data_IF_528092183944
#
_entry.id   IF_528092183944
#
_cell.length_a   1.000
_cell.length_b   1.000
_cell.length_c   1.000
_cell.angle_alpha   90.00
_cell.angle_beta   90.00
_cell.angle_gamma   90.00
#
_symmetry.space_group_name_H-M   'P 1'
#
loop_
_entity.id
_entity.type
_entity.pdbx_description
1 polymer ?
#
# COMPACT_ATOMS: atom_id res chain seq x y z
N UNK A 1 -10.26 -35.71 35.79
CA UNK A 1 -10.26 -34.63 35.70
C UNK A 1 -9.21 -33.80 34.84
N UNK A 2 -8.95 -33.49 33.58
CA UNK A 2 -7.94 -33.04 32.99
C UNK A 2 -8.69 -31.81 32.21
N UNK A 3 -9.19 -30.67 33.02
CA UNK A 3 -9.26 -29.41 32.21
C UNK A 3 -8.41 -29.07 31.21
N UNK A 4 -7.85 -29.48 29.98
CA UNK A 4 -7.07 -28.82 29.18
C UNK A 4 -7.29 -27.53 29.30
N UNK A 5 -6.41 -26.54 29.43
CA UNK A 5 -6.60 -25.29 29.25
C UNK A 5 -6.41 -24.65 28.07
N UNK A 6 -7.28 -24.70 27.47
CA UNK A 6 -7.09 -23.65 26.25
C UNK A 6 -7.28 -22.35 26.24
N UNK A 7 -5.92 -22.24 26.09
CA UNK A 7 -5.28 -20.51 26.18
C UNK A 7 -6.49 -19.90 25.44
N UNK A 8 -7.29 -19.36 25.59
CA UNK A 8 -8.27 -18.34 24.73
C UNK A 8 -7.43 -17.07 24.22
N UNK A 9 -7.21 -17.23 22.59
CA UNK A 9 -6.62 -16.42 22.18
C UNK A 9 -7.28 -15.09 22.14
N UNK A 10 -6.66 -14.11 22.36
CA UNK A 10 -6.62 -12.47 22.66
C UNK A 10 -6.27 -11.97 21.04
N UNK A 11 -7.05 -12.11 20.31
CA UNK A 11 -6.75 -11.09 19.26
C UNK A 11 -6.25 -9.96 19.54
N UNK A 12 -5.20 -9.39 18.48
CA UNK A 12 -4.69 -7.49 19.07
C UNK A 12 -5.82 -6.82 18.60
N UNK A 13 -5.43 -5.46 19.41
CA UNK A 13 -6.71 -4.94 19.35
C UNK A 13 -6.27 -4.43 17.92
N UNK A 14 -7.58 -3.38 17.26
CA UNK A 14 -7.07 -2.48 15.97
C UNK A 14 -6.12 -1.51 16.43
N UNK A 15 -5.30 -1.68 15.32
CA UNK A 15 -4.47 -0.52 15.64
C UNK A 15 -4.36 0.59 14.35
N UNK A 16 -5.21 -0.07 12.89
CA UNK A 16 -5.16 0.86 12.55
C UNK A 16 -5.82 2.71 12.40
N UNK A 17 -6.31 2.45 13.40
CA UNK A 17 -6.93 3.98 13.97
C UNK A 17 -6.41 4.41 15.61
N UNK A 18 -6.62 5.43 15.95
CA UNK A 18 -6.89 5.46 17.32
C UNK A 18 -7.98 5.65 17.82
N UNK A 19 -8.01 4.35 19.17
CA UNK A 19 -8.97 4.21 20.15
C UNK A 19 -10.29 3.28 18.83
N UNK A 20 -9.65 2.84 17.98
CA UNK A 20 -10.86 1.97 17.20
C UNK A 20 -11.44 1.12 17.72
N UNK A 21 -12.99 1.37 18.24
CA UNK A 21 -14.07 0.29 19.37
C UNK A 21 -14.73 -0.33 18.32
N UNK A 22 -14.56 -0.57 16.96
CA UNK A 22 -15.08 -1.57 16.82
C UNK A 22 -14.48 -3.17 17.30
N UNK A 23 -15.48 -3.99 17.52
CA UNK A 23 -14.86 -5.27 17.94
C UNK A 23 -13.80 -6.13 16.45
N UNK A 24 -12.52 -6.37 17.02
CA UNK A 24 -11.89 -7.33 16.27
C UNK A 24 -12.61 -8.59 15.94
N UNK A 25 -12.71 -8.92 14.57
CA UNK A 25 -13.77 -10.44 14.04
C UNK A 25 -12.67 -11.20 13.41
N UNK A 26 -11.49 -10.80 12.71
CA UNK A 26 -10.05 -11.21 11.51
C UNK A 26 -8.83 -10.82 12.57
N UNK A 27 -8.12 -11.68 12.33
CA UNK A 27 -6.47 -11.47 12.45
C UNK A 27 -5.83 -11.78 11.19
N UNK A 28 -4.99 -11.01 10.60
CA UNK A 28 -4.19 -10.87 9.45
C UNK A 28 -2.79 -11.05 9.94
N UNK A 29 -1.54 -11.73 9.23
CA UNK A 29 -0.48 -11.71 9.66
C UNK A 29 0.46 -10.98 8.59
N UNK A 30 1.46 -10.17 8.96
CA UNK A 30 2.04 -9.63 7.81
C UNK A 30 3.51 -10.58 7.21
N UNK A 31 3.77 -10.35 6.57
CA UNK A 31 5.31 -10.76 6.22
C UNK A 31 6.50 -10.31 6.95
N UNK A 32 6.15 -9.41 8.26
CA UNK A 32 7.45 -9.72 9.11
C UNK A 32 7.16 -10.45 10.28
N UNK A 33 5.71 -11.03 10.31
CA UNK A 33 5.26 -12.04 11.48
C UNK A 33 4.20 -11.50 12.37
N UNK A 34 4.14 -10.12 12.19
CA UNK A 34 3.34 -8.95 13.21
C UNK A 34 1.75 -9.68 13.11
N UNK A 35 0.94 -9.93 14.03
CA UNK A 35 -0.49 -9.85 13.67
C UNK A 35 -1.17 -8.54 13.91
N UNK A 36 -2.34 -8.43 13.23
CA UNK A 36 -2.75 -7.11 13.09
C UNK A 36 -4.41 -7.74 13.35
N UNK A 37 -4.88 -6.91 14.05
CA UNK A 37 -6.48 -6.90 14.22
C UNK A 37 -7.07 -5.94 13.13
N UNK A 38 -8.14 -6.73 13.12
CA UNK A 38 -9.13 -5.45 11.93
C UNK A 38 -10.66 -6.33 11.70
N UNK A 39 -11.21 -5.78 10.97
CA UNK A 39 -13.24 -5.91 10.70
C UNK A 39 -13.03 -6.52 8.95
N UNK A 40 -13.36 -7.36 8.91
CA UNK A 40 -13.92 -8.06 7.49
C UNK A 40 -15.03 -7.13 7.06
N UNK A 41 -15.81 -6.91 7.82
CA UNK A 41 -16.76 -5.63 7.15
C UNK A 41 -15.77 -4.34 6.17
N UNK A 42 -15.18 -4.09 7.31
CA UNK A 42 -14.39 -2.74 6.32
C UNK A 42 -12.95 -3.34 5.27
N UNK A 43 -12.61 -5.00 5.65
CA UNK A 43 -12.01 -5.20 4.34
C UNK A 43 -12.84 -5.61 3.10
N UNK A 44 -14.21 -5.82 3.15
CA UNK A 44 -15.44 -5.98 2.27
C UNK A 44 -15.50 -5.18 1.48
N UNK A 45 -15.89 -3.86 2.61
CA UNK A 45 -16.45 -2.57 1.66
C UNK A 45 -15.63 -1.97 0.73
N UNK A 46 -13.82 -2.24 1.66
CA UNK A 46 -12.55 -0.91 1.09
C UNK A 46 -11.47 -1.73 -0.23
N UNK A 47 -11.62 -2.94 -0.18
CA UNK A 47 -10.81 -3.51 -0.63
C UNK A 47 -11.68 -5.12 -1.46
N UNK A 48 -11.39 -4.78 -3.07
CA UNK A 48 -12.42 -5.46 -3.58
C UNK A 48 -11.77 -7.00 -3.82
N UNK A 49 -10.42 -7.16 -3.80
CA UNK A 49 -9.19 -8.08 -4.16
C UNK A 49 -8.72 -8.93 -2.60
N UNK A 50 -9.44 -8.44 -1.48
CA UNK A 50 -8.84 -8.74 -0.60
C UNK A 50 -9.67 -10.57 -0.65
N UNK A 51 -8.70 -11.52 0.34
CA UNK A 51 -8.87 -12.69 0.11
C UNK A 51 -9.69 -13.28 1.10
N UNK A 52 -11.21 -13.08 0.70
CA UNK A 52 -12.34 -13.59 1.43
C UNK A 52 -12.53 -15.11 1.22
N UNK A 53 -12.78 -16.14 2.40
CA UNK A 53 -12.56 -17.38 2.22
C UNK A 53 -12.66 -18.44 3.49
N UNK A 54 -12.13 -17.50 4.57
CA UNK A 54 -12.05 -18.56 5.86
C UNK A 54 -13.00 -18.10 6.70
N UNK A 55 -13.88 -18.97 7.06
CA UNK A 55 -14.71 -18.58 8.24
C UNK A 55 -14.02 -18.57 9.97
N UNK A 56 -13.83 -17.39 10.41
CA UNK A 56 -12.84 -17.13 11.56
C UNK A 56 -13.65 -18.20 12.64
N UNK A 57 -13.59 -19.33 12.88
CA UNK A 57 -13.55 -20.04 13.95
C UNK A 57 -12.08 -19.36 14.76
N UNK A 58 -12.94 -19.34 16.15
CA UNK A 58 -12.14 -18.24 17.00
C UNK A 58 -10.28 -18.45 17.70
N UNK A 59 -9.87 -19.71 16.71
CA UNK A 59 -9.30 -20.26 17.02
C UNK A 59 -7.52 -19.65 16.09
N UNK A 60 -6.27 -19.74 16.45
CA UNK A 60 -4.97 -19.41 16.00
C UNK A 60 -5.08 -20.03 14.36
N UNK A 61 -5.79 -20.96 13.94
CA UNK A 61 -5.36 -21.36 12.24
C UNK A 61 -6.47 -20.51 11.46
N UNK A 62 -6.98 -19.56 11.80
CA UNK A 62 -7.70 -18.33 10.88
C UNK A 62 -6.75 -17.22 10.64
N UNK A 63 -5.90 -17.54 10.89
CA UNK A 63 -4.84 -15.84 10.46
C UNK A 63 -4.40 -16.13 9.03
N UNK A 64 -5.22 -15.47 8.09
CA UNK A 64 -4.60 -14.58 6.89
C UNK A 64 -3.31 -14.25 6.47
N UNK A 65 -2.49 -15.14 5.96
CA UNK A 65 -1.05 -14.19 5.99
C UNK A 65 -0.76 -13.11 4.65
N UNK A 66 -0.17 -12.64 4.78
CA UNK A 66 0.17 -11.55 3.44
C UNK A 66 0.95 -10.81 3.10
N UNK A 67 1.49 -11.48 2.14
CA UNK A 67 2.80 -11.00 1.57
C UNK A 67 3.91 -9.60 2.20
N UNK A 68 2.99 -8.15 2.84
CA UNK A 68 3.15 -7.01 2.77
C UNK A 68 3.65 -6.79 4.73
N UNK A 69 5.04 -6.26 4.44
CA UNK A 69 4.74 -5.86 5.86
C UNK A 69 3.48 -4.72 6.70
N UNK A 70 3.93 -5.44 8.03
CA UNK A 70 2.77 -4.70 9.03
C UNK A 70 2.80 -3.35 8.47
N UNK A 71 3.64 -2.38 8.70
CA UNK A 71 3.71 -0.89 8.12
C UNK A 71 2.65 -0.46 7.41
N UNK A 72 3.36 -1.22 5.87
CA UNK A 72 2.26 -0.92 4.79
C UNK A 72 0.60 -1.49 4.57
N UNK A 73 0.50 -2.29 5.94
CA UNK A 73 -0.47 -2.91 5.89
C UNK A 73 -1.37 -2.16 6.80
N UNK A 74 -0.97 -1.87 8.23
CA UNK A 74 -1.29 -0.65 8.58
C UNK A 74 -1.86 0.16 7.93
N UNK A 75 -0.90 1.21 6.91
CA UNK A 75 -1.71 1.86 6.27
C UNK A 75 -2.45 1.66 5.11
N UNK A 76 -2.58 0.45 4.42
CA UNK A 76 -4.30 0.39 4.02
C UNK A 76 -5.55 -0.37 5.30
N UNK A 77 -5.16 -0.76 6.15
CA UNK A 77 -6.15 -0.77 7.33
C UNK A 77 -6.68 0.64 7.60
N UNK A 78 -5.55 1.84 7.64
CA UNK A 78 -6.14 2.86 7.62
C UNK A 78 -7.39 3.70 7.08
N UNK A 79 -6.99 3.35 5.26
CA UNK A 79 -7.57 3.75 4.56
C UNK A 79 -9.18 3.14 4.56
N UNK A 80 -8.70 1.60 4.85
CA UNK A 80 -10.43 0.64 4.85
C UNK A 80 -11.11 0.93 5.72
N UNK A 81 -10.63 2.18 7.40
CA UNK A 81 -11.40 2.24 8.18
C UNK A 81 -12.24 4.12 7.74
N UNK A 82 -11.79 4.20 6.28
CA UNK A 82 -12.50 5.49 6.20
C UNK A 82 -12.19 6.92 6.83
N UNK A 83 -10.98 6.48 8.08
CA UNK A 83 -10.48 8.06 8.72
C UNK A 83 -9.35 9.11 7.71
N UNK A 84 -8.95 10.04 8.25
CA UNK A 84 -8.53 11.00 7.42
C UNK A 84 -6.67 10.56 7.90
N UNK A 85 -6.29 10.47 6.15
CA UNK A 85 -4.50 9.69 6.21
C UNK A 85 -3.67 10.79 5.98
N UNK A 86 -4.83 11.90 6.04
CA UNK A 86 -3.37 13.03 6.10
C UNK A 86 -2.55 13.10 4.84
N UNK A 87 -1.81 14.21 5.13
CA UNK A 87 -0.47 14.33 3.95
C UNK A 87 0.52 12.95 3.72
N UNK A 88 -0.18 12.22 2.85
CA UNK A 88 0.34 10.73 2.36
C UNK A 88 2.04 10.87 1.51
N UNK A 89 2.26 12.26 1.21
CA UNK A 89 3.78 12.94 1.26
C UNK A 89 4.67 12.37 2.01
N UNK A 90 4.02 13.00 3.23
CA UNK A 90 5.28 12.94 4.06
C UNK A 90 5.67 11.45 4.16
N UNK A 91 5.03 10.27 4.14
CA UNK A 91 5.64 9.30 4.43
C UNK A 91 6.98 8.62 3.63
N UNK A 92 7.15 9.32 2.72
CA UNK A 92 8.54 9.20 1.74
C UNK A 92 8.04 8.37 0.82
N UNK A 93 9.12 8.39 -0.53
CA UNK A 93 8.89 7.76 -1.76
C UNK A 93 8.81 5.89 -1.70
N UNK A 94 9.24 5.54 -1.15
CA UNK A 94 9.80 4.11 -0.61
C UNK A 94 8.11 3.55 -0.10
N UNK A 95 7.79 4.14 1.08
CA UNK A 95 6.82 4.12 1.32
C UNK A 95 5.04 4.17 1.02
N UNK A 96 5.10 4.64 -0.06
CA UNK A 96 4.11 5.31 -0.92
C UNK A 96 3.79 4.53 -1.94
N UNK A 97 5.10 3.83 -2.19
CA UNK A 97 5.42 2.22 -3.32
C UNK A 97 4.92 1.49 -2.92
N UNK A 98 5.20 1.05 -1.67
CA UNK A 98 4.85 -0.17 -0.80
C UNK A 98 3.28 -0.20 -0.82
N UNK A 99 2.67 1.13 -0.59
CA UNK A 99 1.05 0.82 -0.18
C UNK A 99 0.66 1.24 -1.80
N UNK A 100 1.00 2.06 -2.90
CA UNK A 100 0.23 1.69 -3.72
C UNK A 100 0.18 0.20 -4.47
N UNK A 101 1.33 -0.50 -4.41
CA UNK A 101 1.10 -1.49 -4.62
C UNK A 101 -0.03 -2.56 -4.05
N UNK A 102 -0.04 -2.48 -2.56
CA UNK A 102 -0.79 -3.15 -1.86
C UNK A 102 -2.01 -2.47 -1.99
N UNK A 103 -2.49 -1.90 -1.81
CA UNK A 103 -3.76 -0.56 -2.49
C UNK A 103 -4.27 -1.59 -4.00
N UNK A 104 -3.00 -1.55 -5.04
CA UNK A 104 -3.65 -2.23 -6.40
C UNK A 104 -4.10 -3.57 -6.19
N UNK A 105 -2.99 -4.19 -5.43
CA UNK A 105 -3.44 -5.87 -5.06
C UNK A 105 -4.81 -5.96 -4.67
N UNK A 106 -5.04 -5.39 -3.61
CA UNK A 106 -6.49 -5.37 -2.98
C UNK A 106 -7.22 -4.69 -3.13
N UNK A 107 -7.48 -3.77 -4.15
CA UNK A 107 -8.44 -3.03 -4.83
C UNK A 107 -9.04 -2.22 -4.17
N UNK A 108 -8.11 -1.32 -3.19
CA UNK A 108 -7.95 -0.33 -2.27
C UNK A 108 -8.51 1.06 -2.81
N UNK A 109 -9.70 1.52 -3.63
CA UNK A 109 -9.46 2.83 -4.95
C UNK A 109 -9.06 3.76 -3.75
N UNK A 110 -9.17 3.99 -2.57
CA UNK A 110 -8.81 5.23 -1.62
C UNK A 110 -7.21 5.52 -1.79
N UNK A 111 -6.71 4.55 -1.16
CA UNK A 111 -5.41 4.17 -1.39
C UNK A 111 -4.78 4.93 -2.28
N UNK A 112 -5.05 3.84 -3.21
CA UNK A 112 -4.56 4.35 -4.81
C UNK A 112 -4.15 5.48 -5.15
N UNK A 113 -5.24 6.51 -5.25
CA UNK A 113 -6.03 7.58 -5.46
C UNK A 113 -5.14 8.63 -4.62
N UNK A 114 -4.54 8.37 -3.06
CA UNK A 114 -4.11 9.09 -2.06
C UNK A 114 -2.74 9.22 -2.88
N UNK A 115 -1.69 7.78 -3.15
CA UNK A 115 -0.81 7.65 -2.99
C UNK A 115 -0.54 8.31 -5.09
N UNK A 116 -1.07 8.15 -5.86
CA UNK A 116 -1.11 9.21 -6.88
C UNK A 116 -0.98 10.49 -7.05
N UNK A 117 -1.64 10.78 -6.31
CA UNK A 117 -1.79 12.50 -5.89
C UNK A 117 -0.49 13.11 -4.75
N UNK A 118 -0.05 12.09 -3.77
CA UNK A 118 1.62 12.08 -2.81
C UNK A 118 2.79 11.93 -4.05
N UNK A 119 2.65 11.28 -4.86
CA UNK A 119 3.63 11.09 -6.33
C UNK A 119 3.87 11.91 -6.88
N UNK A 120 2.52 12.53 -7.03
CA UNK A 120 2.78 13.98 -8.15
C UNK A 120 3.48 15.11 -7.38
N UNK A 121 3.04 15.05 -6.23
CA UNK A 121 3.65 16.01 -5.29
C UNK A 121 5.01 15.98 -5.14
N UNK A 122 6.01 14.77 -5.00
CA UNK A 122 7.09 14.62 -4.05
C UNK A 122 8.18 14.21 -5.77
N UNK A 123 7.78 14.39 -6.69
CA UNK A 123 8.37 14.11 -8.29
C UNK A 123 8.44 15.47 -8.12
N UNK A 124 7.63 16.47 -8.06
CA UNK A 124 7.81 17.60 -8.43
C UNK A 124 8.94 18.28 -7.65
N UNK A 125 9.33 17.50 -6.84
CA UNK A 125 10.35 19.03 -5.62
C UNK A 125 11.77 17.77 -5.71
N UNK A 126 11.77 16.94 -6.56
CA UNK A 126 13.07 16.07 -6.23
C UNK A 126 12.87 15.43 -8.18
N UNK A 127 13.95 15.86 -8.69
CA UNK A 127 14.59 14.37 -9.82
C UNK A 127 14.67 13.51 -9.57
N UNK A 128 15.07 12.64 -8.70
CA UNK A 128 15.54 11.42 -8.19
C UNK A 128 14.31 11.01 -8.19
N UNK A 129 13.53 11.37 -7.36
CA UNK A 129 12.14 11.03 -7.13
C UNK A 129 11.31 11.08 -8.47
N UNK A 130 11.48 12.17 -9.50
CA UNK A 130 10.65 12.23 -10.61
C UNK A 130 11.06 10.74 -11.46
N UNK A 131 12.43 10.43 -11.49
CA UNK A 131 12.54 9.56 -12.27
C UNK A 131 12.04 8.07 -11.47
N UNK A 132 11.70 7.63 -10.63
CA UNK A 132 11.21 6.84 -9.59
C UNK A 132 10.11 6.71 -9.76
N UNK A 133 8.96 8.12 -9.95
CA UNK A 133 7.79 7.91 -10.15
C UNK A 133 6.90 7.66 -11.19
N UNK A 134 8.09 7.92 -12.41
CA UNK A 134 7.63 7.99 -14.04
C UNK A 134 6.97 6.17 -14.29
N UNK A 135 7.91 5.12 -13.87
CA UNK A 135 7.17 3.99 -14.18
C UNK A 135 6.34 3.43 -13.61
N UNK A 136 5.63 3.87 -12.92
CA UNK A 136 4.32 3.78 -11.87
C UNK A 136 3.21 4.53 -12.50
N UNK A 137 3.41 5.59 -12.86
CA UNK A 137 2.86 6.92 -13.67
C UNK A 137 2.17 5.92 -14.80
N UNK A 138 3.08 5.48 -15.74
CA UNK A 138 2.87 4.75 -16.96
C UNK A 138 2.41 3.83 -16.45
N UNK A 139 2.37 2.85 -15.74
CA UNK A 139 2.04 1.06 -15.40
C UNK A 139 0.41 1.72 -15.03
N UNK A 140 -0.06 2.57 -14.29
CA UNK A 140 -0.79 2.97 -13.59
C UNK A 140 -1.88 4.09 -15.01
N UNK A 141 -1.24 4.38 -15.96
CA UNK A 141 -1.94 5.20 -17.16
C UNK A 141 -2.32 6.69 -16.31
N UNK A 142 -1.75 6.72 -15.42
CA UNK A 142 -1.38 8.25 -14.59
C UNK A 142 -0.75 9.33 -15.55
N UNK A 143 -1.29 9.53 -16.72
CA UNK A 143 -0.53 11.18 -17.53
C UNK A 143 -0.96 12.58 -16.89
N UNK A 144 -1.69 12.33 -15.72
CA UNK A 144 -2.07 13.88 -15.18
C UNK A 144 -0.35 13.93 -14.86
N UNK A 145 -0.15 15.33 -14.93
CA UNK A 145 0.76 15.96 -14.40
C UNK A 145 2.64 15.04 -15.18
N UNK A 146 2.64 15.16 -16.31
CA UNK A 146 3.24 13.94 -16.55
C UNK A 146 4.61 14.73 -17.25
N UNK A 147 3.72 15.53 -18.02
CA UNK A 147 5.20 16.68 -18.72
C UNK A 147 6.06 17.63 -17.73
N UNK A 148 5.57 18.37 -16.64
CA UNK A 148 6.45 18.39 -15.90
C UNK A 148 7.24 18.01 -14.78
N UNK A 149 6.89 16.62 -14.87
CA UNK A 149 7.64 15.75 -13.96
C UNK A 149 8.72 14.93 -14.81
N UNK A 150 8.64 15.29 -16.31
CA UNK A 150 9.60 14.89 -16.95
C UNK A 150 10.48 15.68 -17.38
N UNK A 151 10.23 16.81 -17.36
CA UNK A 151 11.24 18.04 -17.66
C UNK A 151 11.83 18.39 -15.74
N UNK A 152 11.33 17.81 -14.73
CA UNK A 152 11.91 17.35 -13.99
C UNK A 152 13.54 16.99 -14.02
N UNK A 153 13.57 15.68 -15.15
CA UNK A 153 14.57 14.84 -14.91
C UNK A 153 14.96 14.77 -15.83
N UNK A 154 15.58 16.10 -16.69
CA UNK A 154 16.14 16.87 -17.76
C UNK A 154 17.43 17.11 -17.36
N UNK A 155 17.92 17.02 -16.22
CA UNK A 155 19.43 17.47 -15.57
C UNK A 155 19.95 15.99 -14.95
N UNK A 156 19.60 14.97 -15.31
CA UNK A 156 19.57 13.80 -14.44
C UNK A 156 20.78 12.80 -15.86
N UNK A 157 21.68 12.19 -15.71
CA UNK A 157 22.43 11.54 -16.41
C UNK A 157 21.42 10.06 -17.04
N UNK A 158 21.72 10.19 -18.12
CA UNK A 158 20.67 9.07 -19.22
C UNK A 158 20.91 7.91 -18.45
N UNK A 159 22.10 7.43 -18.08
CA UNK A 159 22.52 6.13 -17.79
C UNK A 159 21.80 5.99 -16.24
N UNK A 160 21.60 7.06 -15.42
CA UNK A 160 21.03 7.21 -14.17
C UNK A 160 19.16 6.53 -14.27
N UNK A 161 18.86 7.59 -15.28
CA UNK A 161 17.89 7.00 -15.51
C UNK A 161 17.28 5.42 -16.23
N UNK A 162 18.36 5.16 -17.12
CA UNK A 162 18.15 3.88 -17.57
C UNK A 162 18.14 2.33 -16.09
N UNK A 163 19.14 2.83 -15.22
CA UNK A 163 19.21 2.07 -14.37
C UNK A 163 18.10 2.22 -13.32
N UNK A 164 17.05 3.41 -13.06
CA UNK A 164 15.93 3.41 -12.44
C UNK A 164 14.93 2.63 -12.71
N UNK A 165 14.62 2.57 -14.29
CA UNK A 165 13.70 2.41 -15.37
C UNK A 165 13.80 0.67 -16.12
N UNK A 166 15.11 0.24 -15.39
CA UNK A 166 15.36 -1.30 -15.47
C UNK A 166 14.50 -2.63 -15.98
N UNK A 167 13.59 -2.09 -14.71
CA UNK A 167 12.66 -3.46 -14.85
C UNK A 167 11.04 -2.90 -15.33
N UNK A 168 11.52 -1.67 -16.15
CA UNK A 168 9.92 -0.89 -17.08
C UNK A 168 10.30 -0.97 -18.37
N UNK A 169 10.83 -2.19 -19.18
CA UNK A 169 11.37 -1.98 -20.54
C UNK A 169 10.18 -1.23 -21.53
N UNK A 170 8.76 -1.29 -21.34
CA UNK A 170 7.98 -0.68 -22.19
C UNK A 170 7.96 1.00 -21.61
N UNK A 171 8.32 1.51 -20.00
CA UNK A 171 8.36 2.42 -20.06
C UNK A 171 9.07 3.52 -20.55
N UNK A 172 11.00 3.10 -20.52
CA UNK A 172 11.44 3.48 -21.16
C UNK A 172 11.15 4.07 -22.67
N UNK A 173 10.88 2.75 -23.73
CA UNK A 173 10.20 3.60 -24.76
C UNK A 173 9.54 4.52 -24.71
N UNK A 174 8.48 4.79 -23.93
CA UNK A 174 7.75 5.93 -23.55
C UNK A 174 8.62 7.37 -23.23
N UNK A 175 9.46 6.88 -22.49
CA UNK A 175 10.25 8.01 -21.25
C UNK A 175 10.46 8.71 -22.91
N UNK A 176 11.86 8.30 -23.50
CA UNK A 176 12.29 8.62 -24.52
C UNK A 176 11.84 9.31 -25.95
N UNK A 177 10.69 8.70 -25.91
CA UNK A 177 9.66 9.62 -26.61
C UNK A 177 9.03 10.90 -26.43
N UNK A 178 9.13 11.39 -25.43
CA UNK A 178 8.52 12.17 -24.85
C UNK A 178 9.57 12.82 -23.52
N UNK A 179 10.83 12.55 -23.31
CA UNK A 179 12.56 13.14 -23.20
C UNK A 179 12.53 14.47 -24.59
#
# INVERSE_FOLDING_TARGET
MNSAFVSKFHAPACEAIEFCTVPVDIVIQASDGTLLGTHMKNLEVFNSGFPYGVPVTHEFQDTIKLAEDSETLRLLLKFSHNEDYGEVEKLGLDKIIRLMEAADKYGNCFALCACKVAMNRIAKKSSEHAVRVIPYKVRYRDYYDMDPIVESTMNVPLADVIVSMRHFPRVYLVYVSIS
#
